data_IF_955177009241
#
_entry.id   IF_955177009241
#
_cell.length_a   1.000
_cell.length_b   1.000
_cell.length_c   1.000
_cell.angle_alpha   90.00
_cell.angle_beta   90.00
_cell.angle_gamma   90.00
#
_symmetry.space_group_name_H-M   'P 1'
#
loop_
_entity.id
_entity.type
_entity.pdbx_description
1 polymer ?
#
# COMPACT_ATOMS: atom_id res chain seq x y z
N UNK A 1 7.43 -22.70 -3.57
CA UNK A 1 7.64 -21.44 -3.50
C UNK A 1 6.46 -21.07 -3.31
N UNK A 2 5.83 -20.40 -1.87
CA UNK A 2 4.87 -19.53 -2.22
C UNK A 2 4.83 -18.08 -2.43
N UNK A 3 4.37 -18.13 -3.71
CA UNK A 3 4.66 -16.91 -4.27
C UNK A 3 3.18 -15.83 -3.65
N UNK A 4 3.06 -15.44 -2.67
CA UNK A 4 2.07 -14.27 -2.09
C UNK A 4 2.25 -13.33 -3.19
N UNK A 5 1.58 -12.96 -3.95
CA UNK A 5 0.38 -12.08 -5.48
C UNK A 5 0.20 -10.74 -4.11
N UNK A 6 0.39 -9.58 -4.55
CA UNK A 6 0.10 -8.31 -3.89
C UNK A 6 -0.34 -7.32 -4.98
N UNK A 7 -1.64 -6.81 -5.44
CA UNK A 7 -2.12 -6.20 -6.39
C UNK A 7 -2.30 -4.81 -5.55
N UNK A 8 -2.10 -3.97 -6.18
CA UNK A 8 -2.44 -2.23 -5.42
C UNK A 8 -3.12 -1.82 -7.00
N UNK A 9 -4.30 -0.93 -6.41
CA UNK A 9 -5.09 -0.48 -7.03
C UNK A 9 -5.02 1.04 -6.32
N UNK A 10 -4.92 2.07 -6.97
CA UNK A 10 -5.57 3.82 -6.39
C UNK A 10 -6.71 4.27 -6.65
N UNK A 11 -7.48 3.67 -7.88
CA UNK A 11 -8.80 3.84 -8.40
C UNK A 11 -9.89 3.04 -8.48
N UNK A 12 -9.31 1.86 -7.41
CA UNK A 12 -10.30 0.44 -7.40
C UNK A 12 -10.41 -0.58 -8.52
N UNK A 13 -10.74 -1.75 -8.09
CA UNK A 13 -10.73 -2.81 -8.55
C UNK A 13 -11.95 -3.36 -9.33
N UNK A 14 -12.22 -3.87 -11.11
CA UNK A 14 -12.97 -4.34 -11.95
C UNK A 14 -13.68 -5.64 -11.40
N UNK A 15 -14.70 -6.46 -11.02
CA UNK A 15 -15.38 -7.31 -10.58
C UNK A 15 -14.22 -8.66 -10.98
N UNK A 16 -13.74 -8.67 -12.41
CA UNK A 16 -13.03 -9.85 -12.97
C UNK A 16 -11.44 -9.59 -12.20
N UNK A 17 -11.04 -8.60 -11.63
CA UNK A 17 -10.04 -8.17 -10.88
C UNK A 17 -10.21 -8.87 -9.66
N UNK A 18 -11.27 -8.81 -8.83
CA UNK A 18 -11.98 -9.25 -7.53
C UNK A 18 -12.10 -10.74 -7.33
N UNK A 19 -12.70 -11.21 -8.63
CA UNK A 19 -12.63 -12.59 -8.44
C UNK A 19 -11.29 -13.51 -8.82
N UNK A 20 -10.68 -13.00 -9.85
CA UNK A 20 -9.34 -13.38 -10.26
C UNK A 20 -8.38 -13.70 -8.63
N UNK A 21 -8.79 -12.26 -8.13
CA UNK A 21 -7.72 -12.08 -7.04
C UNK A 21 -8.14 -13.41 -6.01
N UNK A 22 -9.70 -13.32 -5.81
CA UNK A 22 -9.77 -14.45 -4.59
C UNK A 22 -9.34 -15.90 -4.72
N UNK A 23 -10.04 -16.21 -6.38
CA UNK A 23 -9.21 -17.68 -6.84
C UNK A 23 -7.83 -17.61 -6.70
N UNK A 24 -7.04 -16.98 -6.77
CA UNK A 24 -5.75 -17.03 -6.10
C UNK A 24 -4.90 -16.38 -4.79
N UNK A 25 -6.21 -16.52 -4.26
CA UNK A 25 -5.87 -15.80 -2.78
C UNK A 25 -4.53 -14.71 -2.62
N UNK A 26 -4.78 -13.55 -3.67
CA UNK A 26 -3.90 -12.14 -4.18
C UNK A 26 -4.40 -11.52 -2.94
N UNK A 27 -3.99 -10.70 -1.92
CA UNK A 27 -3.60 -9.75 -1.36
C UNK A 27 -3.98 -8.37 -2.44
N UNK A 28 -5.62 -7.88 -1.83
CA UNK A 28 -5.97 -6.66 -2.83
C UNK A 28 -5.38 -5.25 -1.65
N UNK A 29 -4.90 -4.36 -1.89
CA UNK A 29 -4.52 -3.34 -1.45
C UNK A 29 -5.34 -1.97 -2.11
N UNK A 30 -5.94 -1.37 -1.26
CA UNK A 30 -6.36 0.33 -2.27
C UNK A 30 -5.51 1.23 -1.44
N UNK A 31 -5.81 2.75 -1.71
CA UNK A 31 -4.95 3.50 -1.51
C UNK A 31 -5.36 3.94 -0.35
N UNK A 32 -6.35 3.77 0.67
CA UNK A 32 -6.24 4.04 2.12
C UNK A 32 -5.27 3.09 2.68
N UNK A 33 -5.75 1.42 2.24
CA UNK A 33 -4.44 0.12 3.32
C UNK A 33 -3.17 0.86 2.72
N UNK A 34 -2.72 1.48 1.51
CA UNK A 34 -1.70 1.46 1.24
C UNK A 34 -1.00 2.68 1.82
N UNK A 35 -1.63 3.89 2.48
CA UNK A 35 -1.27 4.95 2.89
C UNK A 35 -0.51 4.29 3.90
N UNK A 36 -1.55 3.36 5.25
CA UNK A 36 -1.65 3.47 6.23
C UNK A 36 -0.04 2.28 6.52
N UNK A 37 -0.34 1.50 5.49
CA UNK A 37 1.53 0.76 5.34
C UNK A 37 2.06 1.39 5.46
N UNK A 38 2.60 1.99 4.04
CA UNK A 38 3.34 2.93 4.55
C UNK A 38 3.83 4.01 5.66
N UNK A 39 3.02 4.22 6.03
CA UNK A 39 2.37 5.29 7.33
C UNK A 39 3.41 4.33 8.66
N UNK A 40 2.58 2.95 8.41
CA UNK A 40 3.20 2.24 9.74
C UNK A 40 4.29 1.93 9.68
N UNK A 41 5.21 1.35 8.49
CA UNK A 41 6.44 1.50 8.19
C UNK A 41 7.21 2.24 8.76
N UNK A 42 7.48 3.61 7.71
CA UNK A 42 7.80 4.77 8.19
C UNK A 42 8.18 5.34 9.87
N UNK A 43 7.04 4.94 10.55
CA UNK A 43 6.41 5.21 11.99
C UNK A 43 7.52 4.07 12.81
N UNK A 44 7.77 2.57 11.99
CA UNK A 44 8.93 1.82 12.34
C UNK A 44 10.29 1.85 12.02
N UNK A 45 10.58 2.95 11.38
CA UNK A 45 12.13 2.88 10.86
C UNK A 45 12.84 3.54 11.60
N UNK A 46 14.37 2.87 11.94
CA UNK A 46 15.26 3.69 12.73
C UNK A 46 15.56 5.02 12.90
N UNK A 47 15.85 6.06 13.48
CA UNK A 47 15.76 7.38 13.64
C UNK A 47 16.66 8.13 12.02
N UNK A 48 17.61 7.11 12.26
CA UNK A 48 18.85 7.59 11.58
C UNK A 48 18.49 7.18 10.02
N UNK A 49 17.83 6.20 9.25
CA UNK A 49 17.18 5.94 8.35
C UNK A 49 15.98 6.80 8.23
N UNK A 50 15.12 7.40 9.14
CA UNK A 50 14.15 8.03 8.83
C UNK A 50 14.44 9.17 8.20
N UNK A 51 15.31 9.78 8.70
CA UNK A 51 16.30 11.25 8.75
C UNK A 51 16.62 11.18 6.95
N UNK A 52 16.88 10.34 6.50
CA UNK A 52 17.30 10.07 5.07
C UNK A 52 16.22 9.84 4.08
N UNK A 53 14.96 9.81 4.55
CA UNK A 53 13.42 9.84 3.82
C UNK A 53 12.56 11.04 4.68
N UNK A 54 13.17 12.31 3.62
CA UNK A 54 12.37 13.44 4.54
C UNK A 54 11.20 13.66 4.17
N UNK A 55 10.04 12.70 4.47
CA UNK A 55 8.66 13.15 3.99
C UNK A 55 7.70 14.82 4.76
N UNK A 56 8.31 15.32 3.26
CA UNK A 56 7.65 16.44 3.57
C UNK A 56 5.89 16.54 3.12
N UNK A 57 5.23 17.16 4.73
CA UNK A 57 3.59 17.48 4.31
C UNK A 57 3.55 17.96 3.41
N UNK A 58 3.06 17.90 2.21
CA UNK A 58 2.40 18.24 1.44
C UNK A 58 1.04 18.82 1.45
N UNK A 59 0.50 20.42 1.88
CA UNK A 59 -1.20 20.37 2.11
C UNK A 59 -2.04 20.00 0.62
N UNK A 60 -2.63 19.44 0.10
CA UNK A 60 -3.15 19.25 -1.26
C UNK A 60 -4.57 19.85 -0.75
N UNK A 61 -5.03 21.29 -1.49
CA UNK A 61 -5.86 21.86 -0.65
C UNK A 61 -7.07 21.80 -1.31
N UNK A 62 -8.20 21.24 -1.24
CA UNK A 62 -10.35 21.51 -1.19
C UNK A 62 -10.66 22.10 -2.62
#
# INVERSE_FOLDING_TARGET
>A
MDTSWLLISTSGYTENALNVANQYSVRLIDIDELVKIVMEWYEKLPIDVRKMLTLMRVYVPE
#
